data_IF_680555952530
#
_entry.id   IF_680555952530
#
_cell.length_a   1.000
_cell.length_b   1.000
_cell.length_c   1.000
_cell.angle_alpha   90.00
_cell.angle_beta   90.00
_cell.angle_gamma   90.00
#
_symmetry.space_group_name_H-M   'P 1'
#
loop_
_entity.id
_entity.type
_entity.pdbx_description
1 polymer ?
#
# COMPACT_ATOMS: atom_id res chain seq x y z
N UNK A 1 34.07 -31.97 -4.54
CA UNK A 1 32.97 -31.69 -5.86
C UNK A 1 32.64 -29.81 -6.16
N UNK A 2 32.89 -29.29 -6.93
CA UNK A 2 32.29 -28.15 -7.05
C UNK A 2 30.80 -28.00 -6.64
N UNK A 3 30.31 -27.00 -5.63
CA UNK A 3 29.21 -26.64 -5.93
C UNK A 3 28.55 -26.14 -7.27
N UNK A 4 27.27 -26.53 -7.45
CA UNK A 4 27.19 -25.80 -8.47
C UNK A 4 26.38 -24.24 -7.68
N UNK A 5 26.24 -23.06 -9.18
CA UNK A 5 25.84 -21.61 -8.55
C UNK A 5 24.57 -21.53 -8.23
N UNK A 6 23.52 -22.75 -8.66
CA UNK A 6 22.49 -22.90 -8.83
C UNK A 6 22.15 -23.45 -7.02
N UNK A 7 23.16 -24.32 -6.30
CA UNK A 7 23.13 -24.82 -5.55
C UNK A 7 23.45 -23.67 -4.28
N UNK A 8 24.00 -23.15 -4.73
CA UNK A 8 25.30 -21.88 -3.76
C UNK A 8 23.67 -20.99 -3.61
N UNK A 9 23.59 -20.59 -4.57
CA UNK A 9 21.86 -19.63 -4.48
C UNK A 9 20.99 -19.83 -3.78
N UNK A 10 20.80 -21.57 -3.79
CA UNK A 10 19.72 -21.44 -2.59
C UNK A 10 19.98 -21.90 -0.84
N UNK A 11 21.21 -22.40 -0.55
CA UNK A 11 21.89 -22.08 -0.02
C UNK A 11 21.50 -20.59 0.83
N UNK A 12 22.15 -19.72 -0.23
CA UNK A 12 22.15 -18.18 0.53
C UNK A 12 20.41 -17.68 0.45
N UNK A 13 18.94 -18.36 -0.25
CA UNK A 13 17.88 -17.86 0.06
C UNK A 13 17.59 -18.58 1.43
N UNK A 14 17.81 -19.98 1.86
CA UNK A 14 17.62 -20.50 2.99
C UNK A 14 18.32 -19.98 4.38
N UNK A 15 19.60 -18.74 3.89
CA UNK A 15 20.08 -18.39 5.35
C UNK A 15 19.47 -17.03 5.19
N UNK A 16 19.33 -16.36 4.37
CA UNK A 16 18.53 -15.23 4.54
C UNK A 16 17.20 -15.12 5.17
N UNK A 17 16.14 -16.51 4.56
CA UNK A 17 14.99 -16.37 5.46
C UNK A 17 15.25 -16.98 6.74
N UNK A 18 15.91 -16.98 7.18
CA UNK A 18 16.58 -17.46 8.91
C UNK A 18 17.46 -16.46 9.41
N UNK A 19 17.94 -15.20 8.85
CA UNK A 19 18.61 -14.40 9.00
C UNK A 19 17.91 -13.01 9.77
N UNK A 20 17.61 -12.65 10.95
CA UNK A 20 17.14 -12.04 11.86
C UNK A 20 16.55 -10.59 11.28
N UNK A 21 17.75 -10.19 10.42
CA UNK A 21 16.94 -8.97 9.48
C UNK A 21 16.29 -8.95 8.08
N UNK A 22 16.24 -10.24 7.96
CA UNK A 22 15.78 -10.63 6.49
C UNK A 22 14.83 -11.52 6.47
N UNK A 23 14.59 -12.58 7.07
CA UNK A 23 13.07 -13.34 7.67
C UNK A 23 12.05 -12.72 7.45
N UNK A 24 11.75 -11.22 7.88
CA UNK A 24 10.64 -10.55 7.76
C UNK A 24 10.38 -10.97 6.15
N UNK A 25 11.20 -10.76 5.03
CA UNK A 25 10.88 -11.18 3.57
C UNK A 25 11.25 -12.23 3.30
N UNK A 26 11.03 -13.60 4.23
CA UNK A 26 11.39 -15.04 3.86
C UNK A 26 9.85 -15.20 2.78
N UNK A 27 8.65 -14.76 2.62
CA UNK A 27 7.95 -14.88 1.99
C UNK A 27 8.08 -14.29 0.20
N UNK A 28 8.81 -13.18 0.62
CA UNK A 28 9.06 -12.64 -0.86
C UNK A 28 10.75 -13.18 -1.53
N UNK A 29 11.35 -13.54 -0.67
CA UNK A 29 12.34 -14.85 -1.38
C UNK A 29 11.99 -15.51 -1.88
N UNK A 30 10.89 -16.27 -1.40
CA UNK A 30 10.44 -17.31 -2.44
C UNK A 30 9.35 -17.18 -3.55
N UNK A 31 8.99 -16.25 -3.55
CA UNK A 31 7.61 -15.79 -4.58
C UNK A 31 8.59 -15.73 -5.73
N UNK A 32 7.64 -16.39 -7.01
CA UNK A 32 8.29 -16.11 -8.23
C UNK A 32 9.35 -17.14 -8.36
N UNK A 33 9.89 -17.19 -9.65
CA UNK A 33 11.38 -17.95 -9.88
C UNK A 33 12.51 -17.30 -10.03
N UNK A 34 13.98 -18.37 -9.65
CA UNK A 34 14.64 -17.75 -9.17
C UNK A 34 15.62 -18.43 -9.98
N UNK A 35 16.42 -18.28 -11.36
CA UNK A 35 17.09 -19.08 -11.92
C UNK A 35 18.29 -18.39 -12.33
N UNK A 36 19.51 -19.31 -12.66
CA UNK A 36 20.71 -19.18 -13.23
C UNK A 36 21.12 -18.88 -14.34
N UNK A 37 21.61 -18.29 -15.14
CA UNK A 37 21.26 -17.83 -16.93
C UNK A 37 23.01 -17.67 -16.93
N UNK A 38 23.57 -18.19 -17.80
CA UNK A 38 25.00 -18.01 -18.64
C UNK A 38 24.50 -16.44 -19.32
N UNK A 39 25.22 -15.49 -19.52
CA UNK A 39 25.61 -14.34 -20.40
C UNK A 39 24.72 -13.21 -19.51
N UNK A 40 24.62 -13.39 -18.51
CA UNK A 40 23.40 -12.30 -17.25
C UNK A 40 24.79 -11.72 -16.94
N UNK A 41 25.08 -10.32 -17.26
CA UNK A 41 26.28 -9.37 -16.07
C UNK A 41 26.26 -9.30 -14.83
N UNK A 42 24.63 -9.35 -13.99
CA UNK A 42 24.48 -8.85 -12.87
C UNK A 42 23.33 -10.17 -12.60
N UNK A 43 22.21 -9.05 -12.56
CA UNK A 43 20.87 -10.08 -11.64
C UNK A 43 20.08 -8.96 -12.15
N UNK A 44 18.49 -9.36 -12.75
CA UNK A 44 17.73 -8.61 -12.41
C UNK A 44 16.08 -9.42 -12.29
N UNK A 45 15.39 -8.80 -12.12
CA UNK A 45 14.09 -9.40 -12.01
C UNK A 45 13.19 -8.32 -12.90
N UNK A 46 12.04 -9.03 -13.20
CA UNK A 46 10.44 -8.78 -13.82
C UNK A 46 9.41 -8.22 -12.59
N UNK A 47 9.91 -8.06 -11.02
CA UNK A 47 9.17 -7.75 -10.57
C UNK A 47 8.29 -9.04 -9.69
N UNK A 48 8.38 -10.52 -10.25
CA UNK A 48 7.79 -11.63 -9.45
C UNK A 48 9.28 -12.58 -9.69
N UNK A 49 10.12 -12.77 -10.83
CA UNK A 49 10.89 -13.30 -10.63
C UNK A 49 11.99 -13.03 -10.88
N UNK A 50 13.31 -14.03 -11.19
CA UNK A 50 14.85 -13.36 -10.96
C UNK A 50 15.66 -14.03 -11.54
N UNK A 51 16.60 -13.04 -12.07
CA UNK A 51 17.47 -13.77 -12.82
C UNK A 51 19.19 -13.96 -12.36
N UNK A 52 20.05 -14.61 -11.90
CA UNK A 52 21.20 -14.62 -11.85
C UNK A 52 22.30 -14.58 -12.57
N UNK A 53 23.31 -13.93 -13.19
CA UNK A 53 24.23 -14.56 -14.07
C UNK A 53 25.31 -15.56 -12.76
N UNK A 54 25.27 -16.79 -14.39
CA UNK A 54 26.24 -17.63 -13.47
C UNK A 54 27.48 -17.13 -13.13
N UNK A 55 28.51 -16.42 -14.07
CA UNK A 55 29.65 -15.73 -13.82
C UNK A 55 29.82 -15.14 -12.68
N UNK A 56 28.51 -13.93 -13.15
CA UNK A 56 28.44 -12.61 -11.82
C UNK A 56 28.78 -13.55 -9.97
N UNK A 57 27.94 -14.77 -10.23
CA UNK A 57 27.41 -15.62 -9.03
C UNK A 57 28.69 -16.26 -8.78
N UNK A 58 29.48 -16.47 -9.55
CA UNK A 58 30.61 -17.23 -9.32
C UNK A 58 32.05 -16.53 -8.67
N UNK A 59 31.97 -14.67 -8.98
CA UNK A 59 33.01 -13.73 -8.43
C UNK A 59 32.79 -13.48 -7.15
N UNK A 60 31.02 -13.19 -6.49
CA UNK A 60 30.66 -12.58 -5.92
C UNK A 60 31.37 -13.47 -4.67
N UNK A 61 31.72 -12.95 -3.01
CA UNK A 61 31.72 -13.70 -2.04
C UNK A 61 30.60 -13.87 -1.45
N UNK A 62 30.23 -14.50 -0.45
CA UNK A 62 28.77 -15.09 0.43
C UNK A 62 28.16 -13.81 1.02
N UNK A 63 28.91 -12.59 1.25
CA UNK A 63 27.72 -11.41 1.85
C UNK A 63 27.56 -10.46 0.13
N UNK A 64 28.06 -10.20 -0.44
CA UNK A 64 27.96 -9.57 -1.81
C UNK A 64 26.76 -10.58 -2.40
N UNK A 65 26.82 -11.84 -2.29
CA UNK A 65 25.21 -12.72 -2.90
C UNK A 65 24.16 -12.76 -2.64
N UNK A 66 24.54 -12.53 -0.98
CA UNK A 66 23.11 -12.22 -0.14
C UNK A 66 22.43 -11.04 0.20
N UNK A 67 23.55 -9.83 -0.35
CA UNK A 67 23.54 -8.20 -0.65
C UNK A 67 22.32 -8.47 -1.89
N UNK A 68 23.37 -8.89 -3.06
CA UNK A 68 22.58 -9.08 -4.81
C UNK A 68 21.01 -9.91 -4.64
N UNK A 69 21.28 -10.89 -3.42
CA UNK A 69 19.27 -11.46 -3.40
C UNK A 69 18.88 -10.35 -2.67
N UNK A 70 18.74 -9.70 -1.66
CA UNK A 70 18.17 -9.17 -0.91
C UNK A 70 17.69 -7.63 -1.84
N UNK A 71 18.93 -7.23 -2.82
CA UNK A 71 18.65 -6.17 -3.66
C UNK A 71 17.33 -6.65 -4.85
N UNK A 72 17.49 -7.54 -5.33
CA UNK A 72 15.99 -7.62 -6.36
C UNK A 72 14.95 -8.15 -5.23
N UNK A 73 14.75 -8.80 -4.32
CA UNK A 73 13.79 -8.74 -3.20
C UNK A 73 13.47 -7.60 -2.64
N UNK A 74 13.94 -5.89 -2.68
CA UNK A 74 14.40 -4.80 -2.57
C UNK A 74 13.29 -4.79 -3.53
N UNK A 75 13.53 -4.89 -4.83
CA UNK A 75 12.66 -4.12 -5.99
C UNK A 75 11.67 -5.01 -5.98
N UNK A 76 11.22 -6.11 -5.56
CA UNK A 76 9.98 -6.79 -5.39
C UNK A 76 9.14 -6.33 -4.54
N UNK A 77 9.75 -5.97 -3.41
CA UNK A 77 9.04 -5.69 -2.21
C UNK A 77 8.60 -4.19 -2.30
N UNK A 78 9.19 -3.35 -3.04
CA UNK A 78 8.36 -2.15 -3.17
C UNK A 78 7.91 -1.72 -4.19
N UNK A 79 7.59 -2.78 -4.96
CA UNK A 79 7.18 -2.90 -6.42
C UNK A 79 7.73 -1.70 -7.78
N UNK A 80 8.74 -1.84 -7.57
CA UNK A 80 9.36 -0.58 -8.16
C UNK A 80 8.99 -0.64 -9.77
N UNK A 81 8.62 -2.00 -10.46
CA UNK A 81 8.71 -2.41 -11.84
C UNK A 81 6.92 -1.77 -12.17
N UNK A 82 6.06 -1.84 -11.23
CA UNK A 82 4.95 -2.12 -11.17
C UNK A 82 4.16 -0.75 -10.87
N UNK A 83 4.45 -0.63 -9.43
CA UNK A 83 4.27 1.09 -8.98
C UNK A 83 4.84 2.10 -9.83
N UNK A 84 6.37 2.21 -10.11
CA UNK A 84 6.30 3.31 -10.49
C UNK A 84 6.92 3.41 -11.99
N UNK A 85 5.97 2.58 -12.78
CA UNK A 85 6.49 2.05 -14.41
C UNK A 85 6.08 3.42 -15.11
N UNK A 86 5.57 4.82 -14.79
CA UNK A 86 5.79 5.92 -15.22
C UNK A 86 6.57 6.70 -15.05
N UNK A 87 7.77 6.33 -14.16
CA UNK A 87 8.56 6.71 -14.11
C UNK A 87 10.05 6.41 -15.18
N UNK A 88 9.92 4.78 -15.40
CA UNK A 88 10.31 4.30 -16.00
C UNK A 88 10.18 4.18 -17.28
N UNK A 89 9.01 4.78 -17.83
CA UNK A 89 8.86 5.36 -18.96
C UNK A 89 8.84 6.48 -19.42
N UNK A 90 9.09 7.67 -18.61
CA UNK A 90 9.99 8.76 -18.84
C UNK A 90 11.35 9.17 -18.92
N UNK A 91 11.97 8.13 -17.99
CA UNK A 91 13.75 8.42 -17.85
C UNK A 91 14.14 7.08 -17.40
N UNK A 92 14.01 5.63 -17.94
CA UNK A 92 14.10 4.13 -17.28
C UNK A 92 15.81 4.36 -16.48
N UNK A 93 16.77 4.86 -17.23
CA UNK A 93 18.02 5.10 -16.34
C UNK A 93 18.30 5.87 -15.10
N UNK A 94 17.44 6.80 -15.33
CA UNK A 94 17.20 7.75 -13.75
C UNK A 94 16.22 6.89 -13.50
N UNK A 95 15.25 6.69 -13.22
CA UNK A 95 14.68 5.30 -12.47
C UNK A 95 15.00 4.36 -12.17
N UNK A 96 15.69 3.94 -12.87
CA UNK A 96 16.37 3.00 -12.42
C UNK A 96 17.75 3.34 -11.12
N UNK A 97 18.11 3.50 -11.13
CA UNK A 97 19.31 4.75 -10.62
C UNK A 97 18.33 4.99 -8.94
N UNK A 98 17.32 5.55 -9.02
CA UNK A 98 16.75 6.55 -8.10
C UNK A 98 15.93 4.92 -7.32
N UNK A 99 15.87 4.01 -7.54
CA UNK A 99 15.10 2.12 -7.20
C UNK A 99 16.65 1.77 -6.34
N UNK A 100 17.73 1.59 -7.17
CA UNK A 100 18.91 0.99 -6.81
C UNK A 100 19.08 1.79 -5.18
N UNK A 101 19.70 3.39 -5.31
CA UNK A 101 19.73 3.70 -3.70
C UNK A 101 18.90 3.76 -3.02
N UNK A 102 17.30 3.78 -3.36
CA UNK A 102 16.67 3.42 -2.24
C UNK A 102 16.82 1.73 -1.82
N UNK A 103 17.16 1.24 -2.47
CA UNK A 103 17.04 -0.44 -1.92
C UNK A 103 18.50 -0.77 -1.35
N UNK A 104 19.57 0.35 -1.83
CA UNK A 104 20.73 0.24 -1.33
C UNK A 104 21.22 0.51 0.11
N UNK A 105 20.38 1.62 0.26
CA UNK A 105 20.30 2.27 1.79
C UNK A 105 19.33 1.38 2.51
N UNK A 106 18.62 1.15 2.61
CA UNK A 106 17.59 -0.46 2.92
C UNK A 106 19.12 -1.57 3.38
N UNK A 107 19.69 -1.93 2.87
CA UNK A 107 20.34 -2.97 2.91
C UNK A 107 21.79 -2.47 3.56
N UNK A 108 22.36 -1.07 3.32
CA UNK A 108 23.51 -0.71 4.30
C UNK A 108 22.88 -0.52 5.84
N UNK A 109 21.81 0.33 5.95
CA UNK A 109 20.87 -0.14 7.38
C UNK A 109 21.22 -1.23 7.84
N UNK A 110 21.40 -2.18 7.59
CA UNK A 110 20.61 -3.51 8.50
C UNK A 110 22.07 -3.86 9.45
N UNK A 111 23.12 -3.23 8.76
CA UNK A 111 24.73 -3.28 9.63
C UNK A 111 24.71 -4.59 9.89
N UNK A 112 25.00 -5.28 9.24
CA UNK A 112 25.24 -6.94 9.09
C UNK A 112 26.28 -7.36 8.18
N UNK A 113 27.60 -7.60 8.71
CA UNK A 113 28.85 -8.85 8.29
C UNK A 113 28.13 -9.28 7.48
N UNK A 114 27.50 -10.10 7.45
CA UNK A 114 26.62 -11.10 6.46
C UNK A 114 25.55 -11.06 5.34
N UNK A 115 25.63 -9.51 4.80
CA UNK A 115 24.88 -8.54 4.02
C UNK A 115 25.97 -7.55 4.10
N UNK A 116 26.47 -7.40 2.65
CA UNK A 116 27.56 -6.29 2.25
C UNK A 116 26.70 -5.84 0.98
N UNK A 117 26.61 -4.68 0.29
CA UNK A 117 26.78 -4.29 -1.11
C UNK A 117 28.44 -4.04 -1.61
N UNK A 118 28.64 -4.08 -2.86
CA UNK A 118 29.58 -4.11 -3.13
C UNK A 118 30.27 -2.51 -4.07
N UNK A 119 31.20 -2.98 -4.03
CA UNK A 119 31.78 -1.77 -4.73
C UNK A 119 31.09 -1.17 -5.95
N UNK A 120 31.07 -0.48 -6.37
CA UNK A 120 30.41 0.57 -7.05
C UNK A 120 28.74 0.75 -7.07
N UNK A 121 28.42 0.15 -6.43
CA UNK A 121 26.87 -0.07 -5.93
C UNK A 121 26.76 1.41 -5.83
N UNK A 122 24.98 1.94 -5.84
CA UNK A 122 24.74 2.91 -5.79
C UNK A 122 24.19 3.32 -4.72
N UNK A 123 25.07 4.04 -3.91
CA UNK A 123 24.58 4.19 -2.32
C UNK A 123 25.11 5.60 -1.67
N UNK A 124 24.35 6.41 -1.27
CA UNK A 124 24.52 7.57 -0.58
C UNK A 124 23.63 8.15 0.34
N UNK A 125 24.25 8.16 1.79
CA UNK A 125 23.59 8.67 3.11
C UNK A 125 22.60 9.88 2.88
N UNK A 126 22.90 10.68 1.95
CA UNK A 126 21.63 11.97 1.62
C UNK A 126 20.52 11.09 1.44
N UNK A 127 20.28 10.39 0.64
CA UNK A 127 19.10 9.59 0.48
C UNK A 127 18.36 8.85 1.15
N UNK A 128 18.79 9.12 2.33
CA UNK A 128 18.13 8.12 3.48
C UNK A 128 16.83 8.57 4.01
N UNK A 129 16.04 7.96 4.00
CA UNK A 129 14.56 8.17 4.02
C UNK A 129 13.54 8.83 3.16
N UNK A 130 14.35 8.77 1.66
CA UNK A 130 13.89 9.22 0.76
C UNK A 130 13.29 8.27 -0.23
N UNK A 131 11.72 8.55 -0.67
CA UNK A 131 11.04 7.92 -1.55
C UNK A 131 11.72 7.79 -2.71
N UNK A 132 11.64 6.79 -3.73
CA UNK A 132 12.30 6.68 -5.11
C UNK A 132 12.07 8.04 -6.24
N UNK A 133 10.57 8.61 -5.96
CA UNK A 133 10.07 9.70 -6.48
C UNK A 133 11.12 11.45 -6.12
N UNK A 134 11.28 11.40 -5.10
CA UNK A 134 12.47 12.06 -4.32
C UNK A 134 13.54 12.11 -5.11
N UNK A 135 14.70 10.95 -5.21
CA UNK A 135 15.47 10.81 -5.26
C UNK A 135 15.61 10.82 -6.97
N UNK A 136 14.71 10.27 -8.10
CA UNK A 136 14.33 10.85 -9.53
C UNK A 136 14.31 11.99 -9.82
N UNK A 137 13.62 12.43 -9.32
CA UNK A 137 13.80 14.21 -9.24
C UNK A 137 14.70 15.03 -8.87
N UNK A 138 15.44 14.36 -8.10
CA UNK A 138 16.65 15.12 -7.40
C UNK A 138 17.84 14.66 -8.67
N UNK A 139 18.33 13.69 -9.24
CA UNK A 139 18.58 13.12 -10.54
C UNK A 139 18.17 13.67 -11.30
N UNK A 140 16.92 14.03 -12.13
CA UNK A 140 16.47 14.77 -13.25
C UNK A 140 17.31 16.16 -13.30
N UNK A 141 17.08 16.50 -12.07
CA UNK A 141 17.40 18.32 -11.63
C UNK A 141 19.15 18.30 -12.02
N UNK A 142 19.74 17.78 -11.47
CA UNK A 142 20.95 17.82 -11.93
C UNK A 142 21.24 17.19 -12.97
N UNK A 143 20.73 16.42 -13.77
CA UNK A 143 20.75 16.11 -15.04
C UNK A 143 20.54 17.25 -16.24
N UNK A 144 20.02 18.07 -15.66
CA UNK A 144 19.32 19.52 -16.52
C UNK A 144 20.02 20.50 -16.22
N UNK A 145 20.86 20.56 -15.05
CA UNK A 145 21.86 21.72 -14.88
C UNK A 145 23.35 21.39 -15.17
N UNK A 146 23.63 20.18 -15.65
CA UNK A 146 24.70 19.95 -16.00
C UNK A 146 24.55 19.89 -17.82
N UNK A 147 23.86 20.69 -18.52
CA UNK A 147 23.98 20.24 -20.07
C UNK A 147 24.63 21.72 -20.02
N UNK A 148 25.49 21.56 -20.80
CA UNK A 148 26.68 22.38 -20.94
C UNK A 148 25.60 23.84 -22.21
N UNK A 149 25.56 25.12 -21.67
CA UNK A 149 25.28 26.05 -22.86
C UNK A 149 26.03 26.04 -24.08
N UNK A 150 24.97 25.87 -25.14
CA UNK A 150 26.03 25.85 -26.48
C UNK A 150 26.83 26.79 -26.83
N UNK A 151 28.30 26.64 -26.54
CA UNK A 151 28.74 28.25 -27.92
C UNK A 151 30.55 27.42 -27.04
N UNK A 152 31.06 27.22 -28.56
CA UNK A 152 32.62 26.85 -28.28
C UNK A 152 32.78 25.17 -28.94
N UNK A 153 33.84 25.77 -30.16
CA UNK A 153 34.21 24.20 -30.66
C UNK A 153 35.29 24.04 -29.85
N UNK A 154 35.34 22.79 -29.44
CA UNK A 154 36.59 22.17 -28.68
C UNK A 154 36.71 20.40 -29.60
N UNK A 155 38.06 19.95 -30.03
CA UNK A 155 37.63 19.21 -31.29
C UNK A 155 37.83 17.61 -30.36
N UNK A 156 36.62 16.50 -31.50
CA UNK A 156 36.35 15.40 -30.81
C UNK A 156 37.77 14.44 -30.63
N UNK A 157 38.48 14.03 -29.43
CA UNK A 157 39.13 13.09 -29.85
C UNK A 157 38.48 11.42 -29.90
N UNK A 158 38.45 10.70 -30.98
CA UNK A 158 37.99 9.90 -30.67
C UNK A 158 38.92 8.58 -29.77
N UNK A 159 38.38 7.96 -28.58
CA UNK A 159 39.37 7.51 -27.87
C UNK A 159 38.35 6.03 -28.38
N UNK A 160 39.41 5.32 -28.89
CA UNK A 160 39.45 3.61 -29.37
C UNK A 160 38.89 2.63 -27.92
N UNK A 161 37.83 2.47 -27.19
CA UNK A 161 37.64 1.41 -26.67
C UNK A 161 38.10 0.31 -27.01
N UNK A 162 39.49 0.10 -26.40
CA UNK A 162 39.84 -1.58 -26.42
C UNK A 162 39.55 -2.25 -25.29
N UNK A 163 38.53 -3.15 -25.96
CA UNK A 163 38.05 -4.20 -24.87
C UNK A 163 39.43 -4.70 -24.31
N UNK A 164 39.10 -4.74 -22.68
CA UNK A 164 40.02 -5.23 -22.05
C UNK A 164 39.15 -6.89 -21.47
N UNK A 165 40.06 -7.73 -21.66
CA UNK A 165 39.63 -9.01 -21.37
C UNK A 165 39.16 -9.03 -19.40
N UNK A 166 38.15 -9.40 -19.16
CA UNK A 166 37.39 -9.83 -18.13
C UNK A 166 38.82 -10.47 -17.30
N UNK A 167 39.47 -9.89 -16.42
CA UNK A 167 39.74 -10.65 -15.41
C UNK A 167 39.36 -11.31 -14.28
N UNK A 168 39.75 -11.98 -13.92
CA UNK A 168 38.77 -13.16 -13.04
C UNK A 168 38.79 -12.61 -11.20
N UNK A 169 38.43 -11.29 -11.77
CA UNK A 169 38.55 -10.96 -10.11
C UNK A 169 37.34 -11.04 -9.56
N UNK A 170 38.20 -11.22 -7.84
CA UNK A 170 36.45 -11.83 -6.97
C UNK A 170 36.18 -10.44 -6.86
N UNK A 171 34.73 -10.75 -6.53
CA UNK A 171 33.90 -9.42 -6.18
C UNK A 171 33.91 -9.85 -4.43
N UNK A 172 33.63 -8.93 -3.58
CA UNK A 172 33.88 -8.81 -2.03
C UNK A 172 32.51 -7.75 -1.59
N UNK A 173 31.87 -8.01 -0.51
CA UNK A 173 31.35 -6.76 -0.26
C UNK A 173 31.95 -5.81 0.63
N UNK A 174 31.20 -4.99 1.09
CA UNK A 174 32.05 -3.91 1.53
C UNK A 174 31.61 -3.47 2.65
N UNK A 175 31.74 -3.77 3.79
CA UNK A 175 31.30 -3.36 5.20
C UNK A 175 31.22 -1.78 5.71
N UNK A 176 32.16 -0.93 4.90
CA UNK A 176 31.85 0.70 5.01
C UNK A 176 31.60 1.12 3.54
N UNK A 177 30.88 1.21 2.82
CA UNK A 177 30.37 1.57 1.52
C UNK A 177 30.99 2.99 1.06
N UNK A 178 31.59 2.94 0.27
CA UNK A 178 31.69 4.65 -0.20
C UNK A 178 31.06 5.43 -0.81
N UNK A 179 30.38 6.25 -0.69
CA UNK A 179 29.04 7.08 -1.30
C UNK A 179 29.72 7.18 -2.39
N UNK A 180 28.49 6.86 -2.97
CA UNK A 180 28.61 7.49 -4.55
C UNK A 180 28.54 8.77 -4.71
N UNK A 181 29.51 9.25 -5.78
CA UNK A 181 29.45 10.53 -6.00
C UNK A 181 28.58 11.43 -7.07
N UNK A 182 27.58 11.90 -6.58
CA UNK A 182 26.59 12.10 -7.63
C UNK A 182 26.73 13.16 -9.11
N UNK A 183 27.70 14.04 -8.43
CA UNK A 183 28.03 14.69 -9.24
C UNK A 183 28.97 13.80 -10.72
N UNK A 184 29.99 12.59 -10.62
CA UNK A 184 30.51 11.97 -11.30
C UNK A 184 29.16 10.90 -12.16
N UNK A 185 28.14 10.25 -11.87
CA UNK A 185 27.03 10.28 -12.28
C UNK A 185 26.51 10.94 -13.06
N UNK A 186 27.20 11.18 -14.11
CA UNK A 186 26.97 11.75 -15.79
C UNK A 186 26.54 10.44 -16.40
N UNK A 187 25.08 10.69 -17.18
CA UNK A 187 24.63 10.08 -17.71
C UNK A 187 25.58 9.13 -19.39
N UNK A 188 26.77 9.72 -19.31
CA UNK A 188 27.57 9.27 -20.31
C UNK A 188 28.72 8.28 -19.95
N UNK A 189 28.66 7.74 -19.20
CA UNK A 189 30.06 7.13 -17.96
C UNK A 189 29.05 5.33 -18.59
N UNK A 190 29.44 4.91 -19.18
CA UNK A 190 29.35 3.24 -19.52
C UNK A 190 30.06 2.25 -18.41
N UNK A 191 30.04 2.98 -17.90
CA UNK A 191 30.95 1.96 -16.70
C UNK A 191 30.65 1.53 -15.20
N UNK A 192 28.86 1.73 -14.89
CA UNK A 192 28.37 1.50 -13.65
C UNK A 192 27.62 0.47 -14.50
N UNK A 193 27.73 -0.73 -14.48
CA UNK A 193 26.58 -1.49 -15.24
C UNK A 193 25.67 -1.93 -13.63
N UNK A 194 24.78 -1.02 -14.20
CA UNK A 194 22.93 -0.97 -13.55
C UNK A 194 22.72 -2.58 -13.99
N UNK A 195 21.96 -3.42 -13.10
CA UNK A 195 20.90 -3.94 -13.24
C UNK A 195 19.74 -3.57 -14.05
N UNK A 196 20.07 -3.67 -15.29
CA UNK A 196 18.70 -3.20 -16.41
C UNK A 196 17.41 -4.45 -15.68
N UNK A 197 16.43 -4.05 -15.11
CA UNK A 197 15.11 -4.71 -15.01
C UNK A 197 14.42 -4.51 -15.98
N UNK A 198 13.98 -6.00 -16.35
CA UNK A 198 13.06 -6.50 -17.58
C UNK A 198 11.68 -5.72 -17.77
N UNK A 199 11.35 -4.51 -17.48
CA UNK A 199 10.27 -3.51 -17.61
C UNK A 199 9.25 -4.00 -18.93
N UNK A 200 9.67 -4.58 -19.95
CA UNK A 200 8.66 -5.11 -20.77
C UNK A 200 8.13 -6.47 -20.36
N UNK A 201 8.83 -7.23 -19.80
CA UNK A 201 8.19 -8.36 -19.19
C UNK A 201 6.99 -8.32 -17.74
N UNK A 202 7.63 -7.04 -17.05
CA UNK A 202 6.76 -6.53 -15.84
C UNK A 202 5.18 -6.00 -16.64
N UNK A 203 5.39 -5.48 -17.80
CA UNK A 203 4.15 -5.03 -18.27
C UNK A 203 3.08 -5.57 -18.40
N UNK A 204 3.15 -6.93 -18.30
CA UNK A 204 1.97 -7.82 -18.71
C UNK A 204 1.33 -7.97 -17.31
N UNK A 205 1.89 -7.79 -16.24
CA UNK A 205 1.86 -8.41 -14.81
C UNK A 205 0.50 -7.00 -14.43
N UNK A 206 -0.46 -7.34 -14.15
CA UNK A 206 -1.55 -6.76 -12.91
C UNK A 206 -0.80 -6.13 -12.26
N UNK A 207 -1.01 -4.66 -11.71
CA UNK A 207 -0.20 -3.85 -10.41
C UNK A 207 -1.15 -4.45 -9.37
N UNK A 208 -2.30 -5.03 -9.42
CA UNK A 208 -3.28 -5.26 -8.46
C UNK A 208 -2.64 -6.56 -7.26
N UNK A 209 -2.53 -7.26 -8.94
CA UNK A 209 -2.58 -9.03 -8.85
C UNK A 209 -0.77 -9.01 -8.18
N UNK A 210 -0.03 -8.28 -8.12
CA UNK A 210 1.72 -8.34 -8.06
C UNK A 210 1.67 -7.66 -6.31
N UNK A 211 0.71 -6.51 -6.29
CA UNK A 211 0.39 -6.12 -4.81
C UNK A 211 -0.03 -7.05 -3.76
N UNK A 212 -1.08 -8.17 -4.59
CA UNK A 212 -1.82 -8.97 -3.50
C UNK A 212 -0.59 -10.02 -3.31
N UNK A 213 -0.20 -10.50 -4.48
CA UNK A 213 1.57 -11.11 -4.06
C UNK A 213 2.19 -11.10 -3.09
N UNK A 214 2.49 -9.70 -3.16
CA UNK A 214 3.48 -8.88 -2.36
C UNK A 214 3.12 -9.38 -0.69
N UNK A 215 2.06 -8.46 -0.72
CA UNK A 215 1.78 -8.20 1.05
C UNK A 215 1.05 -9.66 1.40
N UNK A 216 0.41 -10.67 0.68
CA UNK A 216 0.88 -12.14 1.27
C UNK A 216 1.98 -12.39 1.33
N UNK A 217 3.03 -12.58 0.65
CA UNK A 217 4.28 -12.99 1.03
C UNK A 217 5.14 -12.60 2.26
N UNK A 218 4.59 -10.84 2.45
CA UNK A 218 5.23 -10.22 3.96
C UNK A 218 4.23 -10.93 4.71
N UNK A 219 2.86 -10.86 4.98
CA UNK A 219 2.44 -11.97 5.64
C UNK A 219 3.04 -12.47 6.36
N UNK A 220 3.45 -14.16 5.24
CA UNK A 220 3.61 -15.25 5.54
C UNK A 220 5.56 -14.84 6.31
N UNK A 221 5.76 -13.92 6.17
CA UNK A 221 7.56 -13.46 6.43
C UNK A 221 7.11 -13.03 8.05
N UNK A 222 6.57 -12.40 7.72
CA UNK A 222 5.66 -11.60 9.09
C UNK A 222 5.63 -12.53 10.44
N UNK A 223 4.53 -13.75 9.87
CA UNK A 223 4.49 -14.90 11.15
C UNK A 223 5.75 -15.57 11.06
N UNK A 224 6.36 -15.62 10.18
CA UNK A 224 7.90 -16.45 10.74
C UNK A 224 8.58 -15.31 11.45
N UNK A 225 8.89 -14.30 11.20
CA UNK A 225 9.84 -13.31 11.90
C UNK A 225 9.07 -13.54 13.63
N UNK A 226 7.72 -13.51 13.89
CA UNK A 226 7.35 -14.03 14.71
C UNK A 226 7.47 -14.87 15.70
N UNK A 227 7.39 -16.25 15.40
CA UNK A 227 7.96 -17.38 15.42
C UNK A 227 9.12 -17.08 16.14
N UNK A 228 10.00 -16.33 15.36
CA UNK A 228 11.23 -17.26 15.40
C UNK A 228 12.07 -16.21 16.30
N UNK A 229 11.87 -14.91 16.56
CA UNK A 229 11.98 -14.10 17.17
C UNK A 229 13.07 -12.85 16.33
N UNK A 230 12.67 -12.74 15.34
CA UNK A 230 13.46 -12.15 14.06
C UNK A 230 12.98 -10.03 14.25
N UNK A 231 13.87 -9.16 13.87
CA UNK A 231 13.89 -8.04 14.07
C UNK A 231 12.17 -7.66 13.04
N UNK A 232 10.88 -6.96 13.89
CA UNK A 232 9.61 -6.69 13.03
C UNK A 232 10.42 -4.99 13.48
N UNK A 233 10.77 -4.42 12.13
CA UNK A 233 10.35 -2.68 12.14
C UNK A 233 8.93 -2.56 12.29
N UNK A 234 8.47 -1.69 13.50
CA UNK A 234 7.10 -1.61 14.24
C UNK A 234 6.14 -1.07 12.22
N UNK A 235 6.82 -0.24 11.72
CA UNK A 235 6.48 0.64 10.34
C UNK A 235 5.45 -0.95 9.38
N UNK A 236 5.83 -2.40 9.89
CA UNK A 236 5.73 -3.46 9.26
C UNK A 236 4.33 -4.22 9.34
N UNK A 237 4.13 -4.01 10.89
CA UNK A 237 2.50 -4.07 11.13
C UNK A 237 1.79 -3.05 10.52
N UNK A 238 2.32 -1.95 10.45
CA UNK A 238 1.37 -1.33 9.34
C UNK A 238 1.00 -1.68 8.00
N UNK A 239 1.79 -2.04 7.40
CA UNK A 239 1.93 -2.65 6.08
C UNK A 239 1.36 -3.89 5.98
N UNK A 240 1.12 -4.55 7.14
CA UNK A 240 0.87 -5.63 6.93
C UNK A 240 -0.78 -5.58 7.81
N UNK A 241 -0.95 -4.17 8.12
CA UNK A 241 -2.83 -4.58 8.33
C UNK A 241 -3.61 -5.09 7.18
N UNK A 242 -4.17 -5.22 6.58
CA UNK A 242 -5.07 -5.80 5.26
C UNK A 242 -5.42 -3.97 5.65
N UNK A 243 -5.30 -3.05 4.27
CA UNK A 243 -6.27 -2.10 4.12
C UNK A 243 -7.19 -2.20 3.74
N UNK A 244 -8.09 -2.29 4.41
CA UNK A 244 -9.50 -2.62 3.85
C UNK A 244 -9.62 -1.12 3.40
N UNK A 245 -10.46 -1.44 1.84
CA UNK A 245 -10.74 -0.16 1.64
C UNK A 245 -12.45 0.32 2.40
N UNK A 246 -12.34 1.23 3.06
CA UNK A 246 -12.83 1.72 3.52
C UNK A 246 -14.66 1.98 3.02
N UNK A 247 -13.76 2.27 1.47
CA UNK A 247 -15.21 2.68 0.95
C UNK A 247 -16.00 1.69 0.57
N UNK A 248 -15.17 0.18 0.31
CA UNK A 248 -15.95 -0.50 -0.03
C UNK A 248 -16.74 -1.50 1.22
N UNK A 249 -16.10 -1.36 2.28
CA UNK A 249 -16.40 -1.87 3.29
C UNK A 249 -17.74 -0.83 4.06
N UNK A 250 -17.74 0.30 3.73
CA UNK A 250 -19.10 1.18 4.13
C UNK A 250 -20.21 0.86 2.95
N UNK A 251 -19.66 0.39 2.02
CA UNK A 251 -20.74 0.19 0.73
C UNK A 251 -21.37 -1.20 1.25
N UNK A 252 -20.72 -2.17 1.53
CA UNK A 252 -21.33 -3.70 1.98
C UNK A 252 -21.89 -3.71 3.12
N UNK A 253 -21.81 -2.81 4.13
CA UNK A 253 -22.41 -2.66 5.46
C UNK A 253 -23.38 -1.62 5.42
N UNK A 254 -23.96 -1.01 4.54
CA UNK A 254 -25.00 0.30 4.01
C UNK A 254 -26.05 -1.00 3.36
N UNK A 255 -25.04 -1.47 2.16
CA UNK A 255 -26.32 -2.45 1.49
C UNK A 255 -26.24 -3.89 2.34
N UNK A 256 -26.06 -4.44 3.08
CA UNK A 256 -25.93 -5.42 4.01
C UNK A 256 -27.45 -5.45 5.27
N UNK A 257 -27.32 -4.00 5.69
CA UNK A 257 -28.11 -3.74 6.56
C UNK A 257 -29.57 -3.03 5.97
N UNK A 258 -29.21 -2.36 4.60
CA UNK A 258 -30.45 -1.79 4.13
C UNK A 258 -31.31 -2.75 3.07
N UNK A 259 -30.58 -4.05 3.12
CA UNK A 259 -30.85 -5.25 2.00
C UNK A 259 -32.52 -5.57 3.02
N UNK A 260 -33.31 -4.94 2.31
CA UNK A 260 -34.84 -4.93 3.48
C UNK A 260 -35.18 -6.67 2.90
N UNK A 261 -35.56 -7.48 4.01
CA UNK A 261 -36.40 -8.47 3.94
C UNK A 261 -37.40 -8.44 2.92
N UNK A 262 -37.13 -9.27 2.14
CA UNK A 262 -38.05 -9.45 0.61
C UNK A 262 -39.01 -10.44 1.43
N UNK A 263 -40.57 -9.23 1.75
CA UNK A 263 -40.98 -9.86 2.36
C UNK A 263 -42.41 -9.85 1.27
N UNK A 264 -42.87 -11.41 1.22
CA UNK A 264 -43.55 -11.62 0.00
C UNK A 264 -45.14 -11.64 0.54
N UNK A 265 -45.65 -10.56 -0.15
CA UNK A 265 -47.05 -9.95 0.14
C UNK A 265 -48.23 -10.82 -0.70
N UNK A 266 -49.69 -11.24 0.08
CA UNK A 266 -50.54 -11.73 -1.01
C UNK A 266 -51.51 -10.41 -1.03
N UNK A 267 -51.02 -9.22 -0.36
CA UNK A 267 -51.79 -8.30 -1.02
C UNK A 267 -52.09 -7.64 -2.63
N UNK A 268 -50.61 -8.08 -3.14
CA UNK A 268 -49.77 -8.64 -4.72
C UNK A 268 -49.86 -9.31 -5.35
N UNK A 269 -50.17 -10.12 -6.09
CA UNK A 269 -49.82 -11.22 -6.67
C UNK A 269 -48.80 -11.13 -8.38
N UNK A 270 -47.93 -11.87 -8.21
CA UNK A 270 -47.20 -11.39 -9.43
C UNK A 270 -47.72 -11.21 -10.61
N UNK A 271 -47.51 -10.77 -11.56
CA UNK A 271 -48.65 -10.44 -12.89
C UNK A 271 -48.15 -11.44 -13.54
N UNK A 272 -46.91 -11.75 -13.88
CA UNK A 272 -46.24 -12.67 -14.76
C UNK A 272 -47.01 -13.96 -14.57
N UNK A 273 -47.06 -14.53 -13.14
CA UNK A 273 -47.38 -15.93 -12.81
C UNK A 273 -49.08 -15.89 -13.03
N UNK A 274 -49.89 -15.10 -13.08
CA UNK A 274 -51.49 -15.01 -12.93
C UNK A 274 -51.72 -15.21 -14.79
N UNK A 275 -51.08 -14.85 -15.35
CA UNK A 275 -50.82 -14.72 -16.82
C UNK A 275 -51.05 -16.86 -17.10
N UNK A 276 -50.91 -17.38 -16.62
CA UNK A 276 -50.31 -18.96 -16.50
C UNK A 276 -51.45 -19.83 -15.51
N UNK A 277 -52.53 -18.73 -14.62
CA UNK A 277 -53.17 -19.38 -13.62
C UNK A 277 -52.20 -19.77 -12.26
N UNK A 278 -51.41 -19.33 -11.92
CA UNK A 278 -50.17 -19.87 -10.93
C UNK A 278 -50.49 -18.17 -9.97
N UNK A 279 -51.34 -18.50 -8.72
CA UNK A 279 -51.05 -17.78 -8.31
C UNK A 279 -50.21 -17.67 -6.79
N UNK A 280 -49.09 -16.49 -6.57
CA UNK A 280 -47.72 -16.75 -6.25
C UNK A 280 -47.56 -15.27 -5.45
N UNK A 281 -47.48 -14.94 -4.25
CA UNK A 281 -47.02 -13.96 -3.69
C UNK A 281 -45.94 -12.67 -4.33
N UNK A 282 -45.94 -11.62 -4.87
CA UNK A 282 -45.20 -10.74 -5.14
C UNK A 282 -44.26 -10.38 -4.17
N UNK A 283 -42.94 -10.49 -4.10
CA UNK A 283 -42.01 -9.73 -3.24
C UNK A 283 -42.43 -8.36 -3.51
N UNK A 284 -42.37 -7.80 -2.50
CA UNK A 284 -42.70 -6.40 -2.09
C UNK A 284 -41.11 -5.81 -1.35
N UNK A 285 -40.55 -5.28 -2.34
CA UNK A 285 -39.01 -4.65 -1.45
C UNK A 285 -39.91 -3.74 -0.99
N UNK A 286 -39.64 -3.61 0.47
CA UNK A 286 -39.88 -2.89 1.95
C UNK A 286 -39.05 -1.84 1.88
N UNK A 287 -39.29 -0.57 1.50
CA UNK A 287 -38.04 0.57 1.25
C UNK A 287 -37.17 0.36 2.26
N UNK A 288 -35.72 0.62 1.87
CA UNK A 288 -35.11 0.79 3.06
C UNK A 288 -34.92 1.76 3.37
N UNK A 289 -35.19 1.38 4.98
CA UNK A 289 -35.65 2.03 6.29
C UNK A 289 -34.30 3.11 6.49
N UNK A 290 -34.59 3.90 7.99
CA UNK A 290 -33.76 4.95 7.96
C UNK A 290 -32.15 4.73 8.53
N UNK A 291 -31.15 5.54 7.83
CA UNK A 291 -29.71 5.57 7.82
C UNK A 291 -29.43 6.58 8.69
N UNK A 292 -28.57 6.01 9.85
CA UNK A 292 -28.33 7.23 10.64
C UNK A 292 -26.88 7.47 10.71
N UNK A 293 -26.09 8.76 10.50
CA UNK A 293 -24.91 9.07 10.40
C UNK A 293 -24.26 10.26 11.58
N UNK A 294 -23.82 9.62 12.59
CA UNK A 294 -23.52 10.45 13.69
C UNK A 294 -21.80 11.07 13.13
N UNK A 295 -21.62 12.05 13.13
CA UNK A 295 -20.75 12.63 12.80
C UNK A 295 -20.18 13.47 14.45
N UNK A 296 -18.97 13.07 14.39
CA UNK A 296 -17.87 13.60 15.36
C UNK A 296 -18.06 16.07 15.35
N UNK A 297 -17.87 16.72 15.61
CA UNK A 297 -18.03 18.11 15.32
C UNK A 297 -16.51 18.66 16.03
N UNK A 298 -15.72 17.55 16.79
CA UNK A 298 -14.63 17.87 17.46
C UNK A 298 -13.10 18.58 16.34
N UNK A 299 -12.64 19.61 17.30
CA UNK A 299 -12.07 20.34 15.85
C UNK A 299 -10.62 19.61 15.34
N UNK A 300 -10.59 18.27 15.69
CA UNK A 300 -9.61 17.10 15.42
C UNK A 300 -9.83 16.63 13.94
N UNK A 301 -11.09 16.61 13.60
CA UNK A 301 -11.40 16.11 12.54
C UNK A 301 -11.29 17.29 10.96
N UNK A 302 -10.50 16.68 10.32
CA UNK A 302 -9.95 17.41 9.01
C UNK A 302 -11.31 17.68 7.96
N UNK A 303 -11.82 18.88 7.07
CA UNK A 303 -12.38 18.99 6.57
C UNK A 303 -12.54 18.38 5.27
N UNK A 304 -11.40 18.05 5.08
CA UNK A 304 -11.31 17.16 3.94
C UNK A 304 -11.63 15.71 3.84
N UNK A 305 -10.89 15.29 4.79
CA UNK A 305 -11.94 13.90 5.33
C UNK A 305 -13.42 13.85 5.96
N UNK A 306 -14.10 14.17 5.97
CA UNK A 306 -15.61 14.90 6.32
C UNK A 306 -15.48 14.99 4.41
N UNK A 307 -15.00 15.99 3.93
CA UNK A 307 -16.05 15.95 2.49
C UNK A 307 -15.66 14.75 1.64
N UNK A 308 -14.72 13.74 2.01
CA UNK A 308 -14.23 12.92 1.23
C UNK A 308 -15.60 11.98 2.11
N UNK A 309 -15.61 11.39 3.23
CA UNK A 309 -16.88 10.47 3.29
C UNK A 309 -18.30 10.74 2.83
N UNK A 310 -18.38 12.04 3.05
CA UNK A 310 -19.75 12.84 2.67
C UNK A 310 -20.13 12.57 1.27
N UNK A 311 -18.92 12.79 0.16
CA UNK A 311 -18.81 12.21 -0.99
C UNK A 311 -19.17 10.69 -1.15
N UNK A 312 -18.24 10.12 -0.63
CA UNK A 312 -18.63 8.78 -0.38
C UNK A 312 -19.96 8.07 -0.20
N UNK A 313 -20.72 8.61 0.67
CA UNK A 313 -21.93 8.45 1.65
C UNK A 313 -22.96 8.76 0.18
N UNK A 314 -22.94 9.96 0.04
CA UNK A 314 -24.07 10.58 -1.11
C UNK A 314 -23.63 9.28 -2.17
N UNK A 315 -23.01 8.88 -2.99
CA UNK A 315 -22.90 7.83 -3.95
C UNK A 315 -23.39 6.08 -3.64
N UNK A 316 -22.87 5.93 -2.35
CA UNK A 316 -23.72 5.00 -1.70
C UNK A 316 -25.32 5.51 -1.75
N UNK A 317 -25.62 6.36 -1.12
CA UNK A 317 -27.41 6.44 -0.86
C UNK A 317 -27.68 6.34 -1.94
N UNK A 318 -26.93 6.93 -3.01
CA UNK A 318 -28.41 6.89 -4.22
C UNK A 318 -27.85 5.65 -5.36
N UNK A 319 -27.11 4.36 -4.81
CA UNK A 319 -27.19 3.42 -4.92
C UNK A 319 -27.83 2.19 -3.83
N UNK A 320 -27.98 2.61 -3.10
CA UNK A 320 -29.10 1.73 -1.82
C UNK A 320 -30.33 2.25 -1.81
N UNK A 321 -30.87 3.44 -2.18
CA UNK A 321 -31.96 4.26 -2.24
C UNK A 321 -32.52 4.60 -0.63
N UNK A 322 -31.98 4.74 0.64
CA UNK A 322 -32.53 4.57 1.91
C UNK A 322 -33.98 5.74 1.44
N UNK A 323 -34.94 5.34 2.82
CA UNK A 323 -35.97 6.16 2.32
C UNK A 323 -35.68 7.49 3.61
N UNK A 324 -34.35 7.66 4.26
CA UNK A 324 -34.35 8.38 5.09
C UNK A 324 -32.75 8.55 5.27
N UNK A 325 -32.01 9.53 5.65
CA UNK A 325 -30.69 9.71 5.93
C UNK A 325 -30.40 10.92 7.15
N UNK A 326 -30.54 10.57 8.33
CA UNK A 326 -30.46 11.29 9.21
C UNK A 326 -29.32 11.64 10.23
N UNK A 327 -28.42 12.72 9.85
CA UNK A 327 -27.71 13.33 10.01
C UNK A 327 -27.68 13.83 11.10
N UNK A 328 -26.51 13.50 12.67
CA UNK A 328 -26.42 13.81 13.52
C UNK A 328 -25.31 14.38 14.12
N UNK A 329 -25.07 15.53 14.49
CA UNK A 329 -24.16 16.46 14.92
C UNK A 329 -23.94 15.70 16.49
N UNK A 330 -22.68 15.89 16.93
CA UNK A 330 -22.34 15.93 18.23
C UNK A 330 -20.62 15.94 18.69
N UNK A 331 -20.57 16.30 19.88
CA UNK A 331 -19.19 16.12 20.78
C UNK A 331 -19.48 16.03 22.34
N UNK A 332 -19.60 16.06 23.29
CA UNK A 332 -19.99 16.11 24.52
C UNK A 332 -21.52 15.60 25.00
N UNK A 333 -22.41 16.28 23.57
CA UNK A 333 -23.76 16.11 23.59
C UNK A 333 -24.32 16.47 22.27
N UNK A 334 -25.58 15.84 21.58
CA UNK A 334 -26.45 15.69 20.18
C UNK A 334 -26.72 17.54 20.30
N UNK A 335 -25.78 18.22 19.23
CA UNK A 335 -26.41 19.07 19.23
C UNK A 335 -27.43 19.72 17.96
N UNK A 336 -27.56 19.01 17.05
CA UNK A 336 -28.50 19.18 16.02
C UNK A 336 -28.79 17.62 15.27
N UNK A 337 -29.53 17.66 14.24
CA UNK A 337 -30.12 16.78 13.59
C UNK A 337 -30.58 17.28 12.13
N UNK A 338 -30.17 16.39 10.90
CA UNK A 338 -30.85 16.93 9.85
C UNK A 338 -30.83 15.72 9.27
N UNK A 339 -32.40 15.83 8.46
CA UNK A 339 -32.50 14.26 7.82
C UNK A 339 -32.59 14.93 6.34
N UNK A 340 -32.53 14.34 5.72
CA UNK A 340 -32.56 13.84 3.71
C UNK A 340 -33.60 13.14 3.39
N UNK A 341 -34.38 13.27 2.49
CA UNK A 341 -34.94 12.14 1.62
C UNK A 341 -35.90 12.91 0.30
N UNK A 342 -35.37 11.35 -0.76
CA UNK A 342 -35.47 11.79 -1.64
C UNK A 342 -34.64 12.36 -2.47
N UNK A 343 -33.67 13.30 -2.12
CA UNK A 343 -32.05 13.81 -2.64
C UNK A 343 -30.92 14.23 -1.74
N UNK A 344 -29.99 13.09 -1.80
CA UNK A 344 -28.77 13.37 -1.34
C UNK A 344 -27.82 14.14 -1.66
N UNK A 345 -27.93 14.94 -2.77
CA UNK A 345 -26.95 15.53 -3.63
C UNK A 345 -26.56 16.81 -2.32
N UNK A 346 -27.54 17.52 -1.77
CA UNK A 346 -27.41 18.42 -0.73
C UNK A 346 -26.40 18.10 0.61
N UNK A 347 -26.07 16.89 0.90
CA UNK A 347 -25.38 16.22 2.22
C UNK A 347 -23.69 17.03 1.79
N UNK A 348 -23.27 17.21 0.86
CA UNK A 348 -21.67 17.44 0.45
C UNK A 348 -21.85 19.16 0.96
N UNK A 349 -22.75 19.46 0.60
CA UNK A 349 -22.70 21.16 0.78
C UNK A 349 -22.98 21.42 2.28
N UNK A 350 -23.92 20.85 2.63
CA UNK A 350 -24.93 21.09 4.40
C UNK A 350 -23.91 20.53 5.32
N UNK A 351 -23.17 20.15 5.15
CA UNK A 351 -21.63 19.30 6.51
C UNK A 351 -21.27 20.60 6.90
N UNK A 352 -22.04 21.57 7.70
CA UNK A 352 -21.50 22.40 8.73
C UNK A 352 -21.51 21.78 10.06
N UNK A 353 -20.03 21.74 10.47
CA UNK A 353 -20.17 21.12 12.08
C UNK A 353 -20.56 21.91 13.00
N UNK A 354 -21.43 21.70 13.78
CA UNK A 354 -22.05 22.08 15.19
C UNK A 354 -21.87 21.61 16.41
N UNK A 355 -21.20 22.61 17.07
CA UNK A 355 -20.09 21.97 18.16
C UNK A 355 -18.85 22.66 18.54
N UNK A 356 -17.70 21.94 19.02
CA UNK A 356 -16.54 21.87 19.26
C UNK A 356 -15.87 22.06 20.70
N UNK A 357 -16.65 21.10 21.24
CA UNK A 357 -16.48 20.29 22.49
C UNK A 357 -15.57 19.14 22.61
N UNK A 358 -15.83 18.68 23.76
CA UNK A 358 -15.46 16.90 24.28
C UNK A 358 -15.69 16.47 23.66
N UNK A 359 -15.43 14.96 23.16
CA UNK A 359 -16.19 13.49 22.71
C UNK A 359 -16.35 12.27 23.40
N UNK A 360 -18.04 12.70 23.76
CA UNK A 360 -18.76 11.88 24.80
C UNK A 360 -19.59 11.04 23.56
N UNK A 361 -19.03 10.07 22.79
CA UNK A 361 -20.31 9.66 21.62
C UNK A 361 -21.32 8.62 22.36
N UNK A 362 -21.30 8.38 23.32
CA UNK A 362 -22.17 7.58 24.53
C UNK A 362 -23.28 8.26 23.99
N UNK A 363 -23.68 9.70 24.39
CA UNK A 363 -24.53 10.63 23.66
C UNK A 363 -25.60 10.42 22.44
N UNK A 364 -24.91 9.79 21.44
CA UNK A 364 -25.66 9.34 20.54
C UNK A 364 -26.22 8.35 20.44
N UNK A 365 -26.06 7.57 21.18
CA UNK A 365 -26.71 6.38 21.35
C UNK A 365 -27.82 6.29 22.51
N UNK A 366 -27.35 7.46 23.87
CA UNK A 366 -28.69 8.02 24.08
C UNK A 366 -29.84 8.77 23.49
N UNK A 367 -29.52 9.90 22.79
CA UNK A 367 -30.15 10.53 22.02
C UNK A 367 -31.44 9.56 20.85
N UNK A 368 -30.78 8.55 20.47
CA UNK A 368 -31.25 7.56 19.56
C UNK A 368 -32.66 6.85 20.15
N UNK A 369 -32.51 6.58 21.16
CA UNK A 369 -33.28 5.84 22.25
C UNK A 369 -34.37 6.87 22.54
N UNK A 370 -34.04 8.04 23.30
CA UNK A 370 -34.74 9.25 23.72
C UNK A 370 -35.97 9.55 22.34
N UNK A 371 -35.31 9.57 21.56
CA UNK A 371 -35.97 9.74 20.04
C UNK A 371 -36.64 8.46 19.39
N UNK A 372 -36.62 7.44 20.18
CA UNK A 372 -37.03 6.40 19.63
C UNK A 372 -36.99 6.18 17.80
N UNK A 373 -35.41 6.23 18.03
CA UNK A 373 -35.63 6.45 16.26
C UNK A 373 -34.71 4.67 16.16
N UNK A 374 -35.63 3.97 15.09
CA UNK A 374 -35.13 2.93 14.81
C UNK A 374 -34.70 3.05 13.26
N UNK A 375 -33.16 2.99 13.42
CA UNK A 375 -31.97 2.85 12.36
C UNK A 375 -32.26 1.64 11.51
N UNK A 376 -32.20 1.10 10.49
CA UNK A 376 -31.64 0.04 9.84
C UNK A 376 -30.07 -0.06 10.36
N UNK A 377 -29.51 0.52 10.07
CA UNK A 377 -27.72 1.15 10.56
C UNK A 377 -27.75 2.01 10.82
N UNK A 378 -26.39 2.09 11.78
CA UNK A 378 -25.89 4.02 12.42
C UNK A 378 -24.33 3.94 11.90
N UNK A 379 -23.93 4.79 11.69
CA UNK A 379 -22.51 4.34 11.45
C UNK A 379 -21.96 6.35 12.04
N UNK A 380 -20.64 5.98 12.82
CA UNK A 380 -20.07 6.74 13.65
C UNK A 380 -18.98 7.14 13.46
N UNK A 381 -18.93 8.44 12.68
CA UNK A 381 -17.29 9.40 12.24
C UNK A 381 -16.67 9.92 13.32
N UNK A 382 -15.77 9.30 13.61
CA UNK A 382 -14.89 10.34 14.46
C UNK A 382 -13.67 9.98 14.35
N UNK A 383 -12.68 10.48 14.74
CA UNK A 383 -11.10 10.67 15.00
C UNK A 383 -10.79 9.26 15.55
N UNK A 384 -11.48 8.86 16.74
CA UNK A 384 -11.18 7.71 17.53
C UNK A 384 -10.99 8.43 18.92
N UNK A 385 -10.95 9.43 19.31
CA UNK A 385 -10.02 10.27 20.97
C UNK A 385 -11.58 10.42 21.61
N UNK A 386 -12.11 9.10 21.97
CA UNK A 386 -13.56 9.37 22.57
C UNK A 386 -13.58 9.17 23.83
N UNK A 387 -14.76 9.03 24.65
CA UNK A 387 -14.63 8.80 26.50
C UNK A 387 -14.10 7.38 26.44
N UNK A 388 -13.31 7.01 27.77
CA UNK A 388 -12.82 5.92 28.33
C UNK A 388 -14.11 5.40 28.76
N UNK A 389 -14.73 4.04 28.01
CA UNK A 389 -15.61 3.12 28.83
C UNK A 389 -17.12 3.76 28.01
N UNK A 390 -16.92 3.75 26.52
CA UNK A 390 -18.24 3.90 25.84
C UNK A 390 -19.23 3.26 25.88
N UNK A 391 -20.21 3.42 26.43
CA UNK A 391 -21.46 2.54 26.90
C UNK A 391 -22.49 3.29 25.27
N UNK A 392 -22.78 2.01 24.56
CA UNK A 392 -23.60 1.65 23.28
C UNK A 392 -24.83 1.07 23.66
N UNK A 393 -25.97 1.63 23.99
CA UNK A 393 -26.98 0.85 23.90
C UNK A 393 -28.23 0.34 22.88
N UNK A 394 -27.80 1.38 21.89
CA UNK A 394 -28.51 1.36 20.51
C UNK A 394 -28.73 0.17 20.40
N UNK A 395 -29.57 -0.98 19.62
CA UNK A 395 -29.71 -2.31 19.31
C UNK A 395 -29.54 -2.43 17.77
N UNK A 396 -29.38 -1.30 16.80
CA UNK A 396 -29.02 -1.22 15.36
C UNK A 396 -27.41 -2.03 14.91
N UNK A 397 -27.18 -2.35 13.90
CA UNK A 397 -26.06 -2.70 13.70
C UNK A 397 -25.09 -1.33 13.33
N UNK A 398 -23.72 -1.79 13.75
CA UNK A 398 -23.07 -0.28 13.85
C UNK A 398 -21.77 -0.18 13.02
N UNK A 399 -20.99 1.12 12.84
CA UNK A 399 -19.82 0.67 12.16
C UNK A 399 -19.41 1.87 12.72
N UNK A 400 -18.17 1.69 12.96
CA UNK A 400 -17.29 2.97 13.17
C UNK A 400 -16.04 3.05 12.21
N UNK A 401 -16.45 4.72 11.97
CA UNK A 401 -15.40 4.89 10.59
C UNK A 401 -14.76 5.61 10.83
N UNK A 402 -13.38 5.40 11.66
CA UNK A 402 -12.47 6.20 12.67
C UNK A 402 -10.67 6.78 11.56
N UNK A 403 -10.80 7.88 11.26
CA UNK A 403 -9.76 8.87 10.77
C UNK A 403 -8.24 8.59 11.07
N UNK A 404 -8.65 8.80 12.79
CA UNK A 404 -6.57 8.83 13.41
C UNK A 404 -6.46 7.68 14.17
N UNK A 405 -7.87 7.62 15.20
CA UNK A 405 -6.98 6.86 16.31
C UNK A 405 -7.31 5.38 16.03
N UNK A 406 -6.61 4.29 15.47
CA UNK A 406 -6.72 2.90 14.76
C UNK A 406 -6.75 2.00 15.77
N UNK A 407 -6.03 2.03 17.11
CA UNK A 407 -6.32 1.56 18.61
C UNK A 407 -7.59 2.10 19.31
N UNK A 408 -8.51 2.64 19.31
CA UNK A 408 -10.04 2.60 19.75
C UNK A 408 -10.39 0.89 19.55
N UNK A 409 -10.78 0.94 20.95
CA UNK A 409 -11.50 -0.40 21.64
C UNK A 409 -13.50 0.26 21.39
N UNK A 410 -13.79 -0.62 20.44
CA UNK A 410 -14.91 -0.16 20.26
C UNK A 410 -16.21 -1.47 20.80
N UNK A 411 -16.91 -1.13 21.63
CA UNK A 411 -17.85 -1.79 22.43
C UNK A 411 -19.15 -2.76 21.60
N UNK A 412 -19.33 -2.09 20.77
CA UNK A 412 -20.27 -2.91 19.79
C UNK A 412 -20.08 -2.40 18.43
N UNK A 413 -20.34 -3.15 17.78
CA UNK A 413 -20.01 -2.87 16.06
C UNK A 413 -19.18 -3.29 15.39
N UNK A 414 -18.71 -3.11 14.29
CA UNK A 414 -17.65 -2.98 13.48
C UNK A 414 -16.83 -1.76 13.38
N UNK A 415 -15.46 -1.98 13.39
CA UNK A 415 -15.05 -0.39 13.07
C UNK A 415 -13.69 -0.68 11.48
N UNK A 416 -14.07 0.17 10.89
CA UNK A 416 -13.21 1.01 10.08
C UNK A 416 -12.46 1.69 9.89
N UNK A 417 -10.97 1.62 9.54
CA UNK A 417 -10.27 2.96 9.31
C UNK A 417 -10.35 3.47 8.24
N UNK A 418 -10.26 4.89 8.11
CA UNK A 418 -9.68 5.40 6.92
C UNK A 418 -8.63 5.79 6.76
N UNK A 419 -7.51 4.91 5.93
CA UNK A 419 -6.31 5.88 5.74
C UNK A 419 -6.44 6.49 4.46
N UNK A 420 -6.07 7.78 4.23
CA UNK A 420 -5.76 9.11 3.38
C UNK A 420 -4.82 8.04 2.23
#
# INVERSE_FOLDING_TARGET
MNESQAERLKRAHVFLMKHPSTMLFSGIIVMGKSEVKKGVPTAYTDGINVVYGEEYLARCDEPLLRATIMHEVGHKFLRHLTHYKRLFEEDRVTANMAADFVVNDIIVRWNTPDILIGEGWLWNPMFRNWSVVQVYDYLRKQKRSSKPCHGGNAPVTQGQGQGQSQDSKKLEGQANPTPTNIDEIAPSHGGVTFDEHKIEEAADFDEKEVSEKVDSALRQGGILAGILGGDKPRHIDELLSPKVDWKQALLEFISAACNGKQEYSWRRYNRRMIANDIYIPSAISETVGELVVAIDTSGSIGTAELTEFATELVSICDSVNPDKVRVVWWDSKVHGEQIFSDNYAGLQYMLKPLGGGGTRVSCVSEYLISKNINAECVIVFTDGFVESGVSWRHQSPLLWMITQNKYLEVPVGKKVFMEN
#
